data_IF_459084967263
#
_entry.id   IF_459084967263
#
_cell.length_a   1.000
_cell.length_b   1.000
_cell.length_c   1.000
_cell.angle_alpha   90.00
_cell.angle_beta   90.00
_cell.angle_gamma   90.00
#
_symmetry.space_group_name_H-M   'P 1'
#
loop_
_entity.id
_entity.type
_entity.pdbx_description
1 polymer ?
#
# COMPACT_ATOMS: atom_id res chain seq x y z
N UNK A 1 -12.85 17.41 28.22
CA UNK A 1 -11.87 18.13 27.05
C UNK A 1 -12.18 17.00 25.61
N UNK A 2 -12.93 17.09 25.02
CA UNK A 2 -12.77 16.55 23.44
C UNK A 2 -12.05 17.06 22.72
N UNK A 3 -10.92 16.84 22.47
CA UNK A 3 -10.50 17.13 21.00
C UNK A 3 -11.22 16.72 19.80
N UNK A 4 -12.04 17.11 19.32
CA UNK A 4 -12.36 17.08 17.92
C UNK A 4 -11.83 17.40 16.71
N UNK A 5 -10.67 16.86 16.75
CA UNK A 5 -9.13 17.09 15.74
C UNK A 5 -10.52 16.22 14.28
N UNK A 6 -11.16 17.56 13.25
CA UNK A 6 -11.05 17.41 12.37
C UNK A 6 -10.56 16.30 11.34
N UNK A 7 -10.70 15.25 10.52
CA UNK A 7 -9.74 13.98 10.15
C UNK A 7 -10.02 14.96 8.59
N UNK A 8 -9.13 16.13 8.82
CA UNK A 8 -8.10 15.50 6.92
C UNK A 8 -7.51 14.36 6.88
N UNK A 9 -8.07 13.47 6.27
CA UNK A 9 -7.62 12.42 6.11
C UNK A 9 -6.55 12.58 5.23
N UNK A 10 -5.65 13.24 5.23
CA UNK A 10 -4.74 13.48 4.72
C UNK A 10 -3.47 12.11 4.84
N UNK A 11 -3.00 11.48 3.66
CA UNK A 11 -2.15 10.16 3.52
C UNK A 11 -0.86 10.60 5.13
N UNK A 12 -0.24 9.81 5.49
CA UNK A 12 0.63 9.80 6.43
C UNK A 12 1.43 8.67 6.14
N UNK A 13 3.05 9.51 6.33
CA UNK A 13 4.08 8.36 6.10
C UNK A 13 4.89 8.58 7.48
N UNK A 14 5.02 7.34 7.84
CA UNK A 14 5.51 7.21 9.66
C UNK A 14 7.11 6.34 9.36
N UNK A 15 7.95 7.45 9.70
CA UNK A 15 9.57 7.08 9.36
C UNK A 15 9.62 6.00 10.85
N UNK A 16 10.43 4.83 10.33
CA UNK A 16 10.94 4.33 11.89
C UNK A 16 9.80 3.14 12.46
N UNK A 17 8.77 3.00 11.35
CA UNK A 17 7.14 2.26 11.46
C UNK A 17 7.35 0.55 12.33
N UNK A 18 8.47 -0.14 11.28
CA UNK A 18 8.70 -1.24 11.88
C UNK A 18 9.81 -0.84 11.85
N UNK A 19 10.33 -2.47 12.68
CA UNK A 19 11.93 -2.50 12.79
C UNK A 19 12.55 -3.38 11.69
N UNK A 20 13.77 -3.42 11.54
CA UNK A 20 14.53 -4.23 10.62
C UNK A 20 14.12 -5.37 10.54
N UNK A 21 14.19 -5.98 11.78
CA UNK A 21 13.98 -7.45 12.29
C UNK A 21 12.48 -7.99 11.83
N UNK A 22 12.11 -6.88 12.11
CA UNK A 22 10.51 -7.81 11.32
C UNK A 22 10.34 -7.52 9.93
N UNK A 23 10.78 -6.29 9.34
CA UNK A 23 10.80 -5.86 7.47
C UNK A 23 11.88 -7.29 7.53
N UNK A 24 13.11 -7.80 7.69
CA UNK A 24 13.52 -8.84 6.97
C UNK A 24 13.07 -10.25 7.52
N UNK A 25 12.15 -10.19 8.14
CA UNK A 25 11.03 -11.72 8.69
C UNK A 25 10.44 -11.77 7.63
N UNK A 26 9.54 -10.69 7.37
CA UNK A 26 8.27 -10.82 6.07
C UNK A 26 8.56 -11.30 5.04
N UNK A 27 10.46 -10.74 4.78
CA UNK A 27 10.91 -11.37 3.49
C UNK A 27 11.03 -12.02 3.60
N UNK A 28 11.51 -13.45 4.35
CA UNK A 28 12.12 -14.43 4.50
C UNK A 28 11.12 -15.61 4.46
N UNK A 29 10.00 -14.99 5.24
CA UNK A 29 8.82 -16.01 5.33
C UNK A 29 8.24 -16.03 3.98
N UNK A 30 8.29 -14.94 3.44
CA UNK A 30 7.38 -14.47 1.81
C UNK A 30 8.37 -14.92 0.64
N UNK A 31 9.63 -14.98 0.64
CA UNK A 31 10.56 -15.36 -0.38
C UNK A 31 9.90 -16.79 -0.86
N UNK A 32 9.97 -17.92 -0.22
CA UNK A 32 9.67 -19.43 -0.60
C UNK A 32 8.36 -19.55 -1.45
N UNK A 33 7.23 -18.34 -1.26
CA UNK A 33 5.79 -18.64 -1.03
C UNK A 33 5.90 -17.68 -2.53
N UNK A 34 6.52 -16.46 -3.18
CA UNK A 34 6.05 -15.72 -4.07
C UNK A 34 6.52 -16.28 -5.60
N UNK A 35 4.88 -16.38 -6.40
CA UNK A 35 4.72 -16.27 -7.64
C UNK A 35 4.11 -15.00 -8.33
N UNK A 36 4.29 -14.81 -9.66
CA UNK A 36 4.59 -13.91 -10.77
C UNK A 36 3.02 -13.27 -10.38
N UNK A 37 2.87 -11.95 -10.31
CA UNK A 37 1.54 -11.48 -10.19
C UNK A 37 0.69 -11.75 -11.10
N UNK A 38 -0.82 -11.78 -10.22
CA UNK A 38 -1.55 -11.11 -11.13
C UNK A 38 -2.61 -10.41 -10.88
N UNK A 39 -3.42 -9.95 -11.96
CA UNK A 39 -4.65 -8.86 -11.60
C UNK A 39 -5.78 -9.26 -11.48
N UNK A 40 -6.87 -9.16 -10.88
CA UNK A 40 -7.98 -9.65 -10.92
C UNK A 40 -8.85 -8.44 -12.01
N UNK A 41 -9.17 -9.16 -12.73
CA UNK A 41 -9.78 -9.02 -14.42
C UNK A 41 -11.36 -8.50 -13.94
N UNK A 42 -11.74 -6.89 -13.45
CA UNK A 42 -12.90 -6.63 -13.47
C UNK A 42 -14.45 -6.91 -14.09
N UNK A 43 -14.14 -7.19 -15.16
CA UNK A 43 -15.61 -7.78 -15.96
C UNK A 43 -15.68 -9.45 -15.75
N UNK A 44 -14.35 -10.43 -15.12
CA UNK A 44 -14.68 -11.30 -14.87
C UNK A 44 -14.47 -12.31 -13.69
N UNK A 45 -14.07 -11.09 -13.02
CA UNK A 45 -13.17 -11.65 -11.53
C UNK A 45 -12.19 -12.76 -11.36
N UNK A 46 -11.56 -12.92 -12.64
CA UNK A 46 -10.70 -13.90 -12.30
C UNK A 46 -9.22 -12.88 -12.70
N UNK A 47 -8.05 -14.03 -11.93
CA UNK A 47 -7.16 -13.76 -12.08
C UNK A 47 -6.12 -14.06 -13.36
N UNK A 48 -5.62 -12.83 -14.02
CA UNK A 48 -4.90 -12.97 -15.11
C UNK A 48 -3.56 -12.35 -15.56
N UNK A 49 -2.58 -12.59 -16.46
CA UNK A 49 -1.72 -12.69 -16.18
C UNK A 49 -1.45 -10.90 -16.86
N UNK A 50 -0.34 -10.18 -15.67
CA UNK A 50 -0.83 -8.64 -16.20
C UNK A 50 0.62 -8.12 -16.79
N UNK A 51 0.40 -7.50 -17.57
CA UNK A 51 1.13 -6.01 -18.26
C UNK A 51 1.18 -5.13 -17.23
N UNK A 52 0.15 -4.96 -16.22
CA UNK A 52 -0.05 -3.64 -16.06
C UNK A 52 0.19 -4.14 -14.37
N UNK A 53 0.70 -5.47 -13.73
CA UNK A 53 1.73 -5.39 -12.31
C UNK A 53 2.34 -6.36 -12.44
N UNK A 54 3.74 -6.69 -12.83
CA UNK A 54 4.65 -7.14 -13.08
C UNK A 54 5.69 -7.38 -12.39
N UNK A 55 5.43 -7.40 -11.09
CA UNK A 55 5.82 -8.13 -9.34
C UNK A 55 5.16 -9.52 -9.32
N UNK A 56 6.31 -9.93 -8.36
CA UNK A 56 6.32 -11.62 -8.12
C UNK A 56 5.42 -11.12 -6.45
N UNK A 57 4.81 -11.78 -6.05
CA UNK A 57 3.90 -11.87 -4.39
C UNK A 57 3.47 -13.48 -4.26
N UNK A 58 2.96 -12.55 -2.80
CA UNK A 58 2.37 -13.56 -2.10
C UNK A 58 1.58 -13.33 -0.62
N UNK A 59 0.58 -14.30 -0.29
CA UNK A 59 -0.36 -13.42 1.08
C UNK A 59 0.70 -14.38 2.38
N UNK A 60 0.40 -13.47 3.37
CA UNK A 60 0.35 -14.24 4.87
C UNK A 60 -0.77 -14.21 5.25
N UNK A 61 -1.17 -15.25 6.18
CA UNK A 61 -2.35 -15.07 6.30
C UNK A 61 -2.31 -14.88 7.57
N UNK A 62 -3.62 -14.15 8.00
CA UNK A 62 -3.89 -13.64 9.32
C UNK A 62 -3.48 -14.01 10.23
N UNK A 63 -3.44 -13.35 11.26
CA UNK A 63 -2.72 -14.30 12.39
C UNK A 63 -2.09 -15.33 12.51
N UNK A 64 -1.08 -15.34 11.46
CA UNK A 64 -0.03 -16.59 11.39
C UNK A 64 0.87 -17.25 12.91
N UNK A 65 1.81 -16.02 13.14
CA UNK A 65 2.33 -16.35 14.27
C UNK A 65 1.98 -14.47 15.04
N UNK A 66 3.07 -15.04 16.19
CA UNK A 66 3.39 -13.68 17.17
C UNK A 66 3.47 -12.11 16.46
N UNK A 67 4.37 -12.47 15.60
CA UNK A 67 5.42 -11.00 14.94
C UNK A 67 4.01 -10.52 13.72
N UNK A 68 3.38 -11.49 12.79
CA UNK A 68 2.46 -11.09 12.17
C UNK A 68 0.89 -10.29 12.98
N UNK A 69 0.80 -11.02 14.05
CA UNK A 69 -0.29 -10.55 15.00
C UNK A 69 0.37 -8.92 15.70
N UNK A 70 1.56 -8.94 15.89
CA UNK A 70 2.05 -7.69 16.73
C UNK A 70 1.78 -6.64 15.42
N UNK A 71 2.46 -6.85 14.38
CA UNK A 71 1.80 -5.94 13.17
C UNK A 71 0.66 -5.76 12.86
N UNK A 72 -0.06 -6.85 12.52
CA UNK A 72 -1.56 -6.35 12.26
C UNK A 72 -1.95 -5.65 13.58
N UNK A 73 -1.92 -5.52 14.72
CA UNK A 73 -2.23 -4.78 16.05
C UNK A 73 -1.36 -3.58 15.58
N UNK A 74 -0.61 -3.22 14.99
CA UNK A 74 0.45 -2.29 14.68
C UNK A 74 -0.63 -1.08 13.99
N UNK A 75 -0.56 -1.94 12.78
CA UNK A 75 -1.67 -1.28 11.66
C UNK A 75 -3.03 -0.96 12.22
N UNK A 76 -3.56 -1.85 13.29
CA UNK A 76 -4.97 -1.18 13.54
C UNK A 76 -5.13 0.05 14.66
N UNK A 77 -3.56 -0.11 15.18
CA UNK A 77 -3.58 1.16 15.99
C UNK A 77 -3.23 2.59 15.19
N UNK A 78 -2.56 2.53 13.99
CA UNK A 78 -2.16 3.13 13.24
C UNK A 78 -3.23 3.80 12.48
N UNK A 79 -4.26 2.79 11.76
CA UNK A 79 -5.52 3.44 11.09
C UNK A 79 -6.60 3.57 11.89
N UNK A 80 -7.07 3.28 13.15
CA UNK A 80 -7.87 3.76 13.92
C UNK A 80 -9.01 2.19 13.33
N UNK A 81 -8.75 1.12 12.76
CA UNK A 81 -9.42 0.51 12.34
C UNK A 81 -9.55 -1.47 13.15
N UNK A 82 -9.95 -1.78 13.68
CA UNK A 82 -10.06 -2.98 13.93
C UNK A 82 -9.08 -4.19 13.07
N UNK A 83 -8.47 -5.15 13.64
CA UNK A 83 -7.60 -6.06 13.06
C UNK A 83 -8.75 -6.68 12.10
N UNK A 84 -9.96 -7.27 12.40
CA UNK A 84 -10.97 -8.37 12.19
C UNK A 84 -11.33 -7.78 10.59
N UNK A 85 -11.07 -6.01 10.22
CA UNK A 85 -11.39 -5.91 9.00
C UNK A 85 -10.01 -5.53 8.30
N UNK A 86 -9.24 -5.98 8.52
CA UNK A 86 -7.84 -6.40 8.03
C UNK A 86 -8.25 -7.75 6.79
N UNK A 87 -7.01 -7.73 5.47
CA UNK A 87 -6.82 -8.64 4.89
C UNK A 87 -5.26 -8.98 5.47
N UNK A 88 -5.00 -10.30 4.79
CA UNK A 88 -3.54 -10.84 4.95
C UNK A 88 -2.94 -10.24 4.20
N UNK A 89 -1.52 -10.62 4.97
CA UNK A 89 -0.44 -8.99 4.77
C UNK A 89 -0.04 -10.07 3.14
N UNK A 90 -0.33 -9.18 2.30
CA UNK A 90 0.39 -9.31 0.80
C UNK A 90 2.30 -8.14 0.65
N UNK A 91 2.85 -9.76 0.72
CA UNK A 91 4.21 -9.45 0.17
C UNK A 91 4.33 -9.17 -1.17
N UNK A 92 4.94 -8.12 -1.40
CA UNK A 92 5.64 -8.08 -2.85
C UNK A 92 6.92 -7.84 -3.62
N UNK A 93 7.18 -8.29 -4.57
CA UNK A 93 9.19 -8.05 -4.94
C UNK A 93 8.81 -7.33 -6.23
N UNK A 94 9.39 -6.49 -6.43
CA UNK A 94 10.15 -5.65 -7.57
C UNK A 94 11.50 -5.81 -8.15
N UNK A 95 11.55 -6.21 -9.26
CA UNK A 95 13.11 -6.41 -9.87
C UNK A 95 13.32 -5.43 -10.64
N UNK A 96 14.18 -5.07 -11.15
CA UNK A 96 14.89 -3.73 -12.28
C UNK A 96 13.96 -3.87 -13.19
N UNK A 97 13.11 -2.66 -13.30
CA UNK A 97 12.33 -2.43 -14.39
C UNK A 97 10.37 -3.09 -14.11
N UNK A 98 10.29 -3.95 -13.43
CA UNK A 98 9.06 -4.16 -12.75
C UNK A 98 8.29 -3.12 -11.75
N UNK A 99 7.25 -2.81 -12.06
CA UNK A 99 6.23 -2.13 -12.20
C UNK A 99 4.79 -2.31 -11.67
N UNK A 100 4.33 -1.10 -10.69
CA UNK A 100 2.55 -1.37 -11.13
C UNK A 100 2.05 0.17 -11.45
N UNK A 101 1.50 0.00 -12.63
CA UNK A 101 0.97 1.13 -13.33
C UNK A 101 -0.38 1.44 -12.06
N UNK A 102 -0.98 2.46 -12.59
CA UNK A 102 -1.65 3.62 -11.43
C UNK A 102 -2.99 2.95 -11.57
N UNK A 103 -3.26 2.83 -9.91
CA UNK A 103 -4.68 1.77 -10.10
C UNK A 103 -5.41 2.29 -8.78
N UNK A 104 -6.40 1.86 -8.49
CA UNK A 104 -7.15 1.49 -6.76
C UNK A 104 -6.99 0.73 -6.33
N UNK A 105 -7.56 1.03 -5.06
CA UNK A 105 -7.22 -0.11 -3.67
C UNK A 105 -8.77 -0.58 -3.77
N UNK A 106 -9.83 0.36 -4.01
CA UNK A 106 -11.36 -0.08 -3.80
C UNK A 106 -11.41 -0.77 -4.77
N UNK A 107 -12.69 -1.60 -4.50
CA UNK A 107 -13.27 -2.74 -5.81
C UNK A 107 -14.16 -1.79 -6.97
N UNK A 108 -14.16 -1.70 -7.89
CA UNK A 108 -15.04 -0.94 -8.51
C UNK A 108 -16.76 -1.60 -8.81
N UNK A 109 -16.22 -3.02 -8.79
CA UNK A 109 -16.98 -3.77 -8.77
C UNK A 109 -18.61 -4.43 -7.66
N UNK A 110 -18.85 -4.84 -8.16
CA UNK A 110 -20.52 -5.20 -7.23
C UNK A 110 -20.34 -6.80 -6.59
N UNK A 111 -19.61 -7.06 -7.08
CA UNK A 111 -19.20 -8.67 -6.93
C UNK A 111 -18.05 -8.49 -5.30
N UNK A 112 -16.94 -8.23 -5.99
CA UNK A 112 -15.92 -8.23 -5.27
C UNK A 112 -16.49 -7.30 -3.53
N UNK A 113 -17.11 -5.93 -3.77
CA UNK A 113 -17.63 -5.46 -2.69
C UNK A 113 -18.42 -6.48 -1.95
N UNK A 114 -19.53 -7.05 -2.09
CA UNK A 114 -20.41 -8.19 -1.54
C UNK A 114 -19.61 -9.34 -0.84
N UNK A 115 -18.52 -9.43 -1.44
CA UNK A 115 -18.21 -10.97 -0.76
C UNK A 115 -16.94 -10.30 0.23
N UNK A 116 -16.78 -8.98 0.11
CA UNK A 116 -15.53 -8.97 1.50
C UNK A 116 -15.79 -7.73 2.17
N UNK A 117 -16.32 -6.43 2.00
CA UNK A 117 -16.53 -4.99 2.16
C UNK A 117 -16.02 -4.31 0.92
N UNK A 118 -15.76 -3.20 1.49
CA UNK A 118 -14.85 -2.02 0.65
C UNK A 118 -13.62 -1.59 0.93
N UNK A 119 -12.63 -1.51 0.37
CA UNK A 119 -11.37 -1.33 1.26
C UNK A 119 -11.13 0.30 1.08
N UNK A 120 -11.35 0.52 2.66
CA UNK A 120 -11.23 1.91 3.13
C UNK A 120 -9.76 2.81 3.24
N UNK A 121 -9.14 2.14 3.37
CA UNK A 121 -7.74 2.51 3.77
C UNK A 121 -6.48 1.11 3.60
N UNK A 122 -5.21 1.78 3.10
CA UNK A 122 -4.14 0.96 2.66
C UNK A 122 -3.15 1.32 3.71
N UNK A 123 -1.80 0.59 4.32
CA UNK A 123 -0.92 0.92 4.75
C UNK A 123 0.33 -0.19 3.98
N UNK A 124 1.30 0.44 2.92
CA UNK A 124 2.10 0.20 2.35
C UNK A 124 3.80 0.39 3.38
N UNK A 125 3.99 -0.85 3.84
CA UNK A 125 4.87 -1.01 4.31
C UNK A 125 6.11 -1.57 3.61
N UNK A 126 7.36 -0.06 3.58
CA UNK A 126 8.70 -0.71 2.72
C UNK A 126 9.67 -1.48 3.50
N UNK A 127 9.62 -2.48 3.09
CA UNK A 127 10.75 -3.80 3.24
C UNK A 127 12.38 -3.81 3.08
N UNK A 128 12.49 -2.42 2.62
CA UNK A 128 13.75 -2.92 1.78
C UNK A 128 14.21 -1.75 1.33
N UNK A 129 15.29 -1.02 0.96
CA UNK A 129 15.76 0.46 0.50
C UNK A 129 15.75 0.00 -0.76
N UNK A 130 15.46 0.96 -1.48
CA UNK A 130 15.98 1.35 -2.90
C UNK A 130 16.86 2.09 -3.58
N UNK A 131 17.53 1.80 -4.05
CA UNK A 131 18.58 2.70 -4.84
C UNK A 131 17.93 4.01 -5.83
N UNK A 132 17.28 3.11 -6.38
CA UNK A 132 16.60 4.31 -7.30
C UNK A 132 15.19 3.82 -8.21
N UNK A 133 14.83 4.55 -8.05
CA UNK A 133 13.16 4.20 -8.68
C UNK A 133 12.52 3.70 -7.62
N UNK A 134 10.69 2.82 -7.83
CA UNK A 134 10.44 2.17 -6.44
C UNK A 134 9.58 3.03 -6.17
N UNK A 135 9.62 4.43 -5.84
CA UNK A 135 8.52 5.02 -5.66
C UNK A 135 7.06 4.68 -5.84
N UNK A 136 6.34 5.17 -4.76
CA UNK A 136 4.59 5.32 -4.72
C UNK A 136 4.55 6.48 -5.17
N UNK A 137 3.76 6.49 -6.48
CA UNK A 137 3.36 7.94 -6.76
C UNK A 137 1.92 7.84 -6.98
N UNK A 138 1.24 8.82 -6.19
CA UNK A 138 -0.24 9.72 -6.44
C UNK A 138 -0.09 10.81 -7.13
N UNK A 139 -0.63 10.22 -8.73
CA UNK A 139 -0.84 11.24 -9.66
C UNK A 139 -1.98 12.29 -9.87
N UNK A 140 -2.77 12.15 -9.20
CA UNK A 140 -3.85 12.11 -9.32
C UNK A 140 -4.16 13.26 -7.35
N UNK A 141 -3.32 13.01 -7.00
CA UNK A 141 -2.91 14.18 -5.70
C UNK A 141 -2.59 15.51 -5.89
N UNK A 142 -3.41 16.06 -5.26
CA UNK A 142 -3.20 17.58 -5.15
C UNK A 142 -2.27 18.33 -4.15
N UNK A 143 -1.05 18.72 -4.31
CA UNK A 143 -0.34 19.20 -3.94
C UNK A 143 0.82 20.14 -4.39
N UNK A 144 1.91 20.59 -3.78
CA UNK A 144 2.94 21.32 -4.84
C UNK A 144 4.06 19.86 -4.33
N UNK A 145 4.26 19.50 -5.93
CA UNK A 145 5.28 17.92 -5.74
C UNK A 145 6.46 18.39 -5.63
N UNK A 146 7.03 19.23 -6.10
CA UNK A 146 8.20 20.31 -5.82
C UNK A 146 8.98 20.35 -4.63
N UNK A 147 7.54 20.14 -3.84
CA UNK A 147 8.12 20.33 -2.63
C UNK A 147 8.91 19.40 -0.91
N UNK A 148 8.51 18.66 -2.15
CA UNK A 148 9.45 17.04 -1.41
C UNK A 148 10.59 17.40 -0.96
N UNK A 149 11.62 17.43 0.13
CA UNK A 149 12.97 17.24 0.07
C UNK A 149 13.64 16.60 -1.14
N UNK A 150 13.66 15.71 -1.21
CA UNK A 150 14.02 14.19 -2.14
C UNK A 150 13.30 14.48 -3.92
N UNK A 151 12.92 15.69 -4.20
CA UNK A 151 12.54 16.09 -5.32
C UNK A 151 13.18 15.49 -6.93
N UNK A 152 15.24 16.24 -6.27
CA UNK A 152 15.62 16.03 -7.30
C UNK A 152 16.42 14.56 -7.27
N UNK A 153 15.83 13.47 -6.40
CA UNK A 153 16.28 12.48 -6.27
C UNK A 153 15.48 11.27 -7.13
N UNK A 154 14.10 11.86 -7.57
CA UNK A 154 12.97 11.19 -7.46
C UNK A 154 13.21 10.92 -9.48
N UNK A 155 13.27 9.30 -9.86
CA UNK A 155 12.81 8.92 -10.92
C UNK A 155 11.58 9.93 -11.77
N UNK A 156 12.11 9.91 -13.43
CA UNK A 156 11.21 11.06 -14.01
C UNK A 156 9.56 10.05 -13.75
N UNK A 157 9.09 8.91 -13.17
CA UNK A 157 8.02 8.42 -12.71
C UNK A 157 7.30 8.95 -11.23
N UNK A 158 8.74 9.50 -10.53
CA UNK A 158 8.74 9.40 -8.98
C UNK A 158 7.84 11.47 -9.10
N UNK A 159 8.06 11.95 -10.27
CA UNK A 159 8.28 13.36 -10.60
C UNK A 159 6.40 13.40 -11.27
N UNK A 160 5.87 12.30 -11.41
CA UNK A 160 4.85 12.27 -11.95
C UNK A 160 3.38 12.65 -11.63
N UNK A 161 3.59 12.66 -9.88
CA UNK A 161 2.83 12.93 -9.08
C UNK A 161 3.13 12.92 -7.66
N UNK A 162 2.55 13.18 -6.30
CA UNK A 162 3.09 13.25 -4.99
C UNK A 162 3.62 11.91 -4.86
N UNK A 163 5.16 11.69 -4.40
CA UNK A 163 5.28 10.29 -4.54
C UNK A 163 6.29 10.18 -3.15
N UNK A 164 6.42 9.40 -2.78
CA UNK A 164 6.90 8.54 -1.31
C UNK A 164 8.16 7.46 -2.10
N UNK A 165 9.17 8.09 -1.68
CA UNK A 165 10.41 7.06 -1.78
C UNK A 165 10.37 5.75 -0.71
N UNK A 166 10.92 4.76 -1.24
CA UNK A 166 10.85 3.53 -0.27
C UNK A 166 12.00 3.54 0.42
N UNK A 167 12.05 3.37 1.91
CA UNK A 167 12.90 3.55 2.62
C UNK A 167 12.77 2.39 3.94
N UNK A 168 13.57 1.26 3.95
CA UNK A 168 13.05 0.03 4.45
C UNK A 168 12.66 0.65 5.93
N UNK A 169 11.70 0.14 6.55
CA UNK A 169 10.99 0.29 7.89
C UNK A 169 9.72 1.20 8.19
N UNK A 170 9.65 2.17 7.24
CA UNK A 170 9.10 3.59 6.69
C UNK A 170 7.80 2.89 6.64
N UNK A 171 6.41 3.05 6.68
CA UNK A 171 5.26 2.92 6.54
C UNK A 171 4.30 3.79 5.83
N UNK A 172 3.61 3.71 4.82
CA UNK A 172 2.91 4.71 4.32
C UNK A 172 1.11 4.50 4.22
N UNK A 173 0.20 5.47 5.14
CA UNK A 173 -1.24 5.34 5.25
C UNK A 173 -1.50 6.44 3.76
N UNK A 174 -2.50 5.36 3.71
CA UNK A 174 -3.55 6.06 2.27
C UNK A 174 -4.91 6.07 2.86
N UNK A 175 -5.92 7.06 2.23
CA UNK A 175 -7.48 6.33 2.29
C UNK A 175 -7.44 6.35 0.70
N UNK A 176 -8.28 5.41 0.79
CA UNK A 176 -9.54 5.12 -0.72
C UNK A 176 -10.70 5.77 -0.49
N UNK A 177 -11.19 6.34 0.24
CA UNK A 177 -12.54 6.53 0.50
C UNK A 177 -12.42 7.91 1.79
N UNK A 178 -13.25 9.02 1.68
CA UNK A 178 -13.64 10.09 2.18
C UNK A 178 -14.88 9.79 3.27
N UNK A 179 -14.29 10.43 4.24
CA UNK A 179 -15.95 10.78 5.76
C UNK A 179 -17.07 10.29 5.40
N UNK A 180 -17.56 10.45 4.12
CA UNK A 180 -18.79 10.69 4.07
C UNK A 180 -19.07 9.12 3.01
N UNK A 181 -18.23 8.40 2.91
CA UNK A 181 -18.25 7.29 2.48
C UNK A 181 -17.86 7.04 1.04
N UNK A 182 -17.57 8.53 0.62
CA UNK A 182 -17.79 8.12 -1.04
C UNK A 182 -16.08 7.86 -1.40
N UNK A 183 -16.00 7.45 -2.75
CA UNK A 183 -14.91 6.53 -3.57
C UNK A 183 -13.59 8.19 -3.21
N UNK A 184 -12.61 8.28 -3.32
CA UNK A 184 -11.47 9.34 -3.64
C UNK A 184 -10.28 8.83 -4.40
N UNK A 185 -10.75 9.99 -5.41
CA UNK A 185 -9.86 10.35 -7.31
C UNK A 185 -8.77 10.10 -6.74
N UNK A 186 -8.46 10.74 -5.92
CA UNK A 186 -6.85 11.27 -5.50
C UNK A 186 -6.03 10.21 -4.73
N UNK A 187 -6.86 9.09 -4.65
CA UNK A 187 -5.98 7.84 -4.29
C UNK A 187 -5.72 7.01 -5.31
N UNK A 188 -5.40 7.42 -6.47
CA UNK A 188 -4.95 6.63 -7.79
C UNK A 188 -3.49 6.64 -7.04
N UNK A 189 -2.64 5.53 -7.41
CA UNK A 189 -1.47 5.22 -7.14
C UNK A 189 -0.94 3.78 -7.61
N UNK A 190 0.32 3.99 -7.88
CA UNK A 190 1.35 2.89 -8.69
C UNK A 190 2.84 2.98 -8.04
#
# INVERSE_FOLDING_TARGET
MYLLAKPKLTSSCKKNWQSMEECEYLIDLAKPHMKKSKVVDSKTGKSEDSRVRTSSGTFLPRGRDKIIKRIEKRIADFTFIPVEHGEGLQVLHYEVGQKYEPHYDYFKDEVNTRNGGQRIATVLMYLSDVEEGGETVFPSAKGNISAVPWWNELSECGKGGLSVRPKMGDALLFWSMKPDATLDLSSLHG
#
